data_IF_970070688859
#
_entry.id   IF_970070688859
#
_cell.length_a   1.000
_cell.length_b   1.000
_cell.length_c   1.000
_cell.angle_alpha   90.00
_cell.angle_beta   90.00
_cell.angle_gamma   90.00
#
_symmetry.space_group_name_H-M   'P 1'
#
loop_
_entity.id
_entity.type
_entity.pdbx_description
1 polymer ?
#
# COMPACT_ATOMS: atom_id res chain seq x y z
N UNK A 1 23.92 7.71 -4.52
CA UNK A 1 23.49 9.17 -4.83
C UNK A 1 23.16 9.47 -4.23
N UNK A 2 23.72 10.54 -3.85
CA UNK A 2 23.29 11.71 -2.19
C UNK A 2 21.83 12.67 -2.40
N UNK A 3 20.85 11.71 -1.96
CA UNK A 3 19.21 12.53 -1.67
C UNK A 3 19.55 13.71 -0.87
N UNK A 4 20.08 14.36 -1.37
CA UNK A 4 20.38 15.72 -0.74
C UNK A 4 20.61 16.47 -1.42
N UNK A 5 20.20 17.92 -1.31
CA UNK A 5 19.49 19.28 -2.01
C UNK A 5 21.08 19.69 -2.14
N UNK A 6 21.64 20.21 -3.55
CA UNK A 6 22.86 20.55 -3.42
C UNK A 6 23.07 22.07 -3.02
N UNK A 7 22.00 22.87 -3.13
CA UNK A 7 22.15 24.28 -2.31
C UNK A 7 21.77 24.00 -0.80
N UNK A 8 20.62 23.49 -0.62
CA UNK A 8 20.54 23.48 1.10
C UNK A 8 20.75 22.12 1.87
N UNK A 9 21.75 21.46 0.87
CA UNK A 9 22.31 20.17 2.21
C UNK A 9 21.15 19.30 2.99
N UNK A 10 19.60 20.02 2.71
CA UNK A 10 18.49 19.41 3.58
C UNK A 10 18.28 17.96 2.82
N UNK A 11 17.64 16.74 3.94
CA UNK A 11 17.05 15.73 2.96
C UNK A 11 15.32 15.81 3.00
N UNK A 12 15.15 16.99 3.21
CA UNK A 12 13.40 16.88 2.44
C UNK A 12 13.38 17.27 1.34
N UNK A 13 13.54 16.04 0.40
CA UNK A 13 13.24 16.21 -0.96
C UNK A 13 12.02 15.97 -1.81
N UNK A 14 11.43 16.10 -2.51
CA UNK A 14 10.52 15.92 -3.15
C UNK A 14 10.51 15.38 -4.74
N UNK A 15 9.68 14.67 -5.46
CA UNK A 15 10.15 14.57 -6.84
C UNK A 15 8.78 15.82 -7.47
N UNK A 16 9.37 16.96 -8.47
CA UNK A 16 8.59 16.94 -9.18
C UNK A 16 7.86 16.40 -10.36
N UNK A 17 6.77 16.46 -10.76
CA UNK A 17 6.36 16.41 -12.09
C UNK A 17 6.38 16.86 -13.14
N UNK A 18 7.06 16.57 -14.32
CA UNK A 18 7.76 16.43 -14.99
C UNK A 18 6.68 17.10 -16.30
N UNK A 19 6.13 18.32 -16.70
CA UNK A 19 5.46 18.62 -17.26
C UNK A 19 5.46 18.19 -19.08
N UNK A 20 4.69 17.42 -19.15
CA UNK A 20 4.24 16.31 -20.84
C UNK A 20 5.00 15.00 -20.59
N UNK A 21 5.46 14.32 -19.39
CA UNK A 21 5.38 12.77 -19.38
C UNK A 21 4.33 12.51 -18.26
N UNK A 22 3.71 11.24 -18.70
CA UNK A 22 2.68 10.37 -17.99
C UNK A 22 4.00 10.20 -16.55
N UNK A 23 3.18 11.23 -15.84
CA UNK A 23 3.57 10.52 -14.41
C UNK A 23 3.25 9.04 -14.00
N UNK A 24 4.29 8.08 -14.09
CA UNK A 24 4.26 6.78 -13.82
C UNK A 24 3.46 6.28 -12.81
N UNK A 25 2.61 6.47 -12.84
CA UNK A 25 1.66 6.17 -11.41
C UNK A 25 1.82 4.77 -11.24
N UNK A 26 2.57 4.60 -10.07
CA UNK A 26 3.22 3.11 -9.83
C UNK A 26 1.65 2.01 -10.10
N UNK A 27 1.57 1.30 -10.42
CA UNK A 27 0.59 0.77 -11.27
C UNK A 27 -0.06 -0.38 -9.96
N UNK A 28 -1.14 0.10 -9.22
CA UNK A 28 -1.71 -0.09 -7.79
C UNK A 28 -2.09 -1.65 -8.60
N UNK A 29 -1.78 -3.22 -7.86
CA UNK A 29 -2.54 -4.22 -8.36
C UNK A 29 -3.83 -4.69 -7.62
N UNK A 30 -5.01 -4.53 -8.50
CA UNK A 30 -6.32 -4.85 -8.34
C UNK A 30 -6.65 -5.56 -6.80
N UNK A 31 -5.83 -6.84 -7.28
CA UNK A 31 -6.03 -7.32 -5.50
C UNK A 31 -5.33 -6.95 -4.53
N UNK A 32 -4.44 -5.78 -4.48
CA UNK A 32 -4.26 -5.27 -3.48
C UNK A 32 -5.26 -4.40 -2.91
N UNK A 33 -6.25 -3.27 -3.67
CA UNK A 33 -7.26 -2.66 -3.55
C UNK A 33 -8.57 -3.52 -3.05
N UNK A 34 -8.54 -5.01 -3.08
CA UNK A 34 -9.74 -6.02 -2.83
C UNK A 34 -9.02 -6.11 -1.11
N UNK A 35 -8.08 -7.02 -0.78
CA UNK A 35 -7.07 -7.85 0.10
C UNK A 35 -6.99 -6.49 1.36
N UNK A 36 -6.47 -5.43 1.02
CA UNK A 36 -6.39 -4.34 2.43
C UNK A 36 -7.92 -4.31 2.84
N UNK A 37 -8.95 -3.73 2.12
CA UNK A 37 -10.37 -3.94 2.50
C UNK A 37 -10.72 -5.35 4.00
N UNK A 38 -10.42 -5.81 2.61
CA UNK A 38 -10.89 -7.46 3.58
C UNK A 38 -9.99 -8.12 4.15
N UNK A 39 -8.68 -7.59 4.60
CA UNK A 39 -8.14 -7.99 5.76
C UNK A 39 -8.77 -6.76 7.06
N UNK A 40 -9.49 -5.88 7.05
CA UNK A 40 -9.57 -4.92 7.63
C UNK A 40 -11.02 -5.32 8.52
N UNK A 41 -11.83 -6.04 7.27
CA UNK A 41 -13.41 -6.78 7.71
C UNK A 41 -13.06 -8.27 8.93
N UNK A 42 -12.25 -8.31 8.13
CA UNK A 42 -11.54 -9.94 8.69
C UNK A 42 -11.16 -9.70 9.95
N UNK A 43 -10.17 -9.01 10.02
CA UNK A 43 -9.95 -8.94 11.50
C UNK A 43 -10.58 -7.80 12.57
N UNK A 44 -11.88 -7.41 11.57
CA UNK A 44 -13.24 -7.10 12.66
C UNK A 44 -14.06 -8.00 13.01
N UNK A 45 -13.83 -9.02 12.24
CA UNK A 45 -15.07 -10.25 12.51
C UNK A 45 -14.51 -10.77 13.80
N UNK A 46 -13.01 -11.37 13.59
CA UNK A 46 -11.96 -11.91 14.62
C UNK A 46 -12.53 -11.50 16.02
N UNK A 47 -12.18 -9.65 15.95
CA UNK A 47 -12.19 -9.10 17.13
C UNK A 47 -13.85 -10.04 17.58
N UNK A 48 -14.84 -9.01 16.85
CA UNK A 48 -16.23 -9.61 17.19
C UNK A 48 -16.45 -10.81 17.82
N UNK A 49 -15.54 -11.68 17.26
CA UNK A 49 -15.77 -13.26 17.74
C UNK A 49 -15.09 -13.55 18.94
N UNK A 50 -13.84 -13.05 19.30
CA UNK A 50 -13.29 -13.42 20.66
C UNK A 50 -14.04 -12.45 21.61
N UNK A 51 -14.66 -11.26 21.70
CA UNK A 51 -15.31 -10.20 22.18
C UNK A 51 -16.94 -11.39 22.65
N UNK A 52 -17.97 -11.86 22.03
CA UNK A 52 -18.33 -12.82 22.37
C UNK A 52 -18.12 -13.58 22.72
N UNK A 53 -16.90 -14.11 22.67
CA UNK A 53 -16.32 -15.34 23.39
C UNK A 53 -15.92 -15.41 25.25
N UNK A 54 -15.64 -14.24 25.32
CA UNK A 54 -15.38 -13.44 26.88
C UNK A 54 -16.67 -12.84 27.18
N UNK A 55 -17.52 -12.26 26.68
CA UNK A 55 -18.96 -12.00 27.33
C UNK A 55 -19.79 -12.87 27.04
N UNK A 56 -20.15 -13.81 26.28
CA UNK A 56 -21.22 -14.24 26.34
C UNK A 56 -20.89 -15.36 26.05
N UNK A 57 -21.82 -16.55 25.75
CA UNK A 57 -21.79 -18.19 25.12
C UNK A 57 -21.67 -18.07 23.78
N UNK A 58 -19.84 -17.96 23.24
CA UNK A 58 -19.41 -17.72 22.59
C UNK A 58 -19.99 -17.37 21.23
N UNK A 59 -19.41 -17.62 20.21
CA UNK A 59 -19.92 -16.51 18.54
C UNK A 59 -21.13 -17.38 17.86
N UNK A 60 -21.89 -16.87 17.81
CA UNK A 60 -23.56 -17.49 16.95
C UNK A 60 -22.99 -17.80 15.40
N UNK A 61 -23.48 -18.88 15.11
CA UNK A 61 -22.86 -19.91 14.17
C UNK A 61 -22.74 -19.01 12.71
N UNK A 62 -24.10 -18.19 12.80
CA UNK A 62 -24.14 -17.19 11.42
C UNK A 62 -22.84 -16.32 11.31
N UNK A 63 -21.56 -15.98 12.87
CA UNK A 63 -21.07 -15.20 12.22
C UNK A 63 -19.91 -16.02 12.50
N UNK A 64 -19.62 -17.26 12.74
CA UNK A 64 -18.90 -17.83 12.69
C UNK A 64 -18.77 -18.55 10.89
N UNK A 65 -19.80 -18.72 10.43
CA UNK A 65 -19.76 -18.99 9.11
C UNK A 65 -19.67 -18.26 8.21
N UNK A 66 -19.99 -16.71 8.61
CA UNK A 66 -19.38 -15.26 8.03
C UNK A 66 -18.02 -14.98 7.67
N UNK A 67 -17.21 -15.12 9.13
CA UNK A 67 -15.65 -15.09 9.45
C UNK A 67 -14.89 -16.57 8.42
N UNK A 68 -15.38 -17.70 8.53
CA UNK A 68 -14.66 -18.39 7.43
C UNK A 68 -14.86 -18.04 6.18
N UNK A 69 -16.15 -17.71 5.58
CA UNK A 69 -16.01 -17.20 4.56
C UNK A 69 -14.75 -15.82 4.04
N UNK A 70 -15.45 -14.97 4.60
CA UNK A 70 -14.16 -13.86 4.86
C UNK A 70 -12.48 -14.09 4.54
N UNK A 71 -11.91 -15.16 5.39
CA UNK A 71 -11.07 -15.68 5.99
C UNK A 71 -10.19 -16.57 4.32
N UNK A 72 -11.12 -17.23 3.77
CA UNK A 72 -11.05 -17.71 2.50
C UNK A 72 -11.14 -16.61 1.26
N UNK A 73 -11.45 -16.14 0.99
CA UNK A 73 -11.67 -14.78 0.40
C UNK A 73 -10.45 -14.29 0.63
N UNK A 74 -9.84 -13.55 1.81
CA UNK A 74 -8.46 -13.68 1.81
C UNK A 74 -7.32 -13.86 1.77
N UNK A 75 -7.34 -15.68 1.94
CA UNK A 75 -6.45 -16.16 1.49
C UNK A 75 -6.25 -15.74 -0.27
N UNK A 76 -7.28 -16.55 -1.01
CA UNK A 76 -7.36 -16.29 -2.39
C UNK A 76 -6.78 -14.64 -3.08
N UNK A 77 -7.43 -13.62 -2.06
CA UNK A 77 -6.55 -12.63 -2.86
C UNK A 77 -5.40 -12.24 -2.34
N UNK A 78 -4.78 -12.74 -1.04
CA UNK A 78 -3.43 -12.96 -0.62
C UNK A 78 -2.50 -14.10 -1.12
N UNK A 79 -3.20 -14.88 -2.25
CA UNK A 79 -2.41 -15.48 -3.08
C UNK A 79 -2.42 -14.64 -4.42
N UNK A 80 -3.61 -13.96 -5.00
CA UNK A 80 -3.17 -13.00 -6.09
C UNK A 80 -2.40 -12.00 -5.72
N UNK A 81 -2.26 -11.50 -4.93
CA UNK A 81 -1.44 -10.25 -4.15
C UNK A 81 0.27 -11.13 -4.30
N UNK A 82 0.01 -12.17 -3.81
CA UNK A 82 1.74 -12.73 -3.91
C UNK A 82 2.09 -12.88 -5.25
N UNK A 83 1.58 -13.12 -6.45
CA UNK A 83 1.95 -13.11 -7.60
C UNK A 83 1.51 -12.17 -7.95
N UNK A 84 1.42 -10.84 -7.94
CA UNK A 84 1.36 -9.13 -8.45
C UNK A 84 2.59 -8.71 -7.88
N UNK A 85 3.05 -9.24 -6.33
CA UNK A 85 4.10 -8.25 -5.66
C UNK A 85 5.51 -8.09 -6.83
N UNK A 86 5.86 -8.90 -7.69
CA UNK A 86 7.04 -8.62 -8.41
C UNK A 86 6.94 -7.32 -9.06
N UNK A 87 5.58 -7.43 -9.84
CA UNK A 87 5.29 -6.36 -10.99
C UNK A 87 5.27 -4.91 -9.90
N UNK A 88 4.34 -5.36 -9.11
CA UNK A 88 4.48 -3.73 -8.55
C UNK A 88 5.82 -3.65 -7.61
N UNK A 89 6.84 -4.16 -7.52
CA UNK A 89 8.27 -3.80 -7.19
C UNK A 89 8.43 -2.95 -8.10
N UNK A 90 8.63 -3.84 -9.50
CA UNK A 90 9.43 -3.14 -10.63
C UNK A 90 8.98 -1.69 -11.10
N UNK A 91 7.20 -1.48 -10.70
CA UNK A 91 6.61 -0.21 -11.45
C UNK A 91 7.15 0.31 -10.24
N UNK A 92 6.99 0.31 -8.96
CA UNK A 92 7.51 1.12 -7.52
C UNK A 92 8.67 1.89 -8.15
N UNK A 93 9.54 0.94 -8.53
CA UNK A 93 10.98 1.33 -8.92
C UNK A 93 11.22 1.98 -10.32
N UNK A 94 10.80 1.30 -10.67
CA UNK A 94 10.76 2.50 -12.32
C UNK A 94 10.20 4.01 -12.06
N UNK A 95 9.37 3.68 -11.35
CA UNK A 95 8.52 5.06 -10.79
C UNK A 95 9.47 6.25 -9.94
N UNK A 96 10.48 5.15 -8.84
CA UNK A 96 11.47 5.94 -8.35
C UNK A 96 12.65 6.70 -9.51
N UNK A 97 13.17 5.57 -10.54
CA UNK A 97 13.85 5.97 -11.71
C UNK A 97 13.26 7.14 -12.53
N UNK A 98 12.10 7.14 -13.00
CA UNK A 98 11.57 7.90 -14.38
C UNK A 98 11.62 9.40 -13.29
N UNK A 99 11.65 9.33 -12.22
CA UNK A 99 11.41 11.03 -11.54
C UNK A 99 12.99 11.59 -11.60
N UNK A 100 13.12 12.29 -12.95
CA UNK A 100 14.75 13.13 -12.56
C UNK A 100 14.47 14.07 -12.07
N UNK A 101 13.83 15.07 -12.15
CA UNK A 101 13.26 16.41 -11.59
C UNK A 101 13.33 16.33 -9.76
N UNK A 102 13.93 16.85 -9.47
CA UNK A 102 13.86 16.82 -7.53
C UNK A 102 13.58 18.09 -7.22
N UNK A 103 13.03 18.27 -6.00
CA UNK A 103 12.76 19.99 -5.07
C UNK A 103 13.26 20.13 -3.83
N UNK A 104 13.64 20.39 -3.29
CA UNK A 104 14.35 20.90 -1.88
C UNK A 104 12.69 21.66 -1.28
N UNK A 105 12.34 21.15 -0.25
CA UNK A 105 10.84 21.99 0.50
C UNK A 105 11.45 22.81 1.21
N UNK A 106 12.62 22.89 1.77
CA UNK A 106 12.83 23.83 2.45
C UNK A 106 13.67 25.19 1.55
N UNK A 107 14.52 25.01 0.35
CA UNK A 107 14.67 26.76 -0.32
C UNK A 107 14.20 26.76 -1.91
N UNK A 108 13.30 25.55 -2.03
CA UNK A 108 12.23 25.82 -3.67
C UNK A 108 13.38 25.34 -4.43
N UNK A 109 14.69 25.03 -4.26
CA UNK A 109 15.40 25.06 -5.39
C UNK A 109 14.76 23.48 -5.87
N UNK A 110 15.02 23.34 -7.24
CA UNK A 110 14.58 22.31 -7.81
C UNK A 110 15.78 22.16 -9.15
N UNK A 111 16.35 20.96 -8.95
CA UNK A 111 17.16 20.36 -9.52
C UNK A 111 17.13 18.81 -10.65
N UNK A 112 18.10 18.24 -11.36
CA UNK A 112 17.90 17.59 -12.15
C UNK A 112 18.91 16.64 -11.85
N UNK A 113 19.13 15.10 -11.83
CA UNK A 113 19.84 14.22 -11.50
C UNK A 113 19.69 13.36 -13.05
#
# INVERSE_FOLDING_TARGET
>A
MQYRCPKCQSPKIMPVAQPGQPAARPVVPKSLIMLVPALFVLLLLVIISIAMWIFGDGAGTTLQTATVIVFIICLIAGFMFYKDLPDFKISMQAFMQSQKKWKCRECNHEWEI
#
